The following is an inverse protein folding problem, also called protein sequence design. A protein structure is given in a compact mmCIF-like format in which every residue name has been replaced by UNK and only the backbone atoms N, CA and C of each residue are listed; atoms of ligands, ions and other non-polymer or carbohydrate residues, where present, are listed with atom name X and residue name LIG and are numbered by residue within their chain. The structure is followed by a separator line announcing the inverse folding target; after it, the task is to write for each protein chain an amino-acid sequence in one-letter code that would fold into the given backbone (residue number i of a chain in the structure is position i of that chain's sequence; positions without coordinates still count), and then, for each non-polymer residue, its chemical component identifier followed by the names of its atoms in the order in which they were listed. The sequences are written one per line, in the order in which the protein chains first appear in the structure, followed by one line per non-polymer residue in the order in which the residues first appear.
data_IF_928611226258
#
_entry.id   IF_928611226258
#
_cell.length_a   1.000
_cell.length_b   1.000
_cell.length_c   1.000
_cell.angle_alpha   90.00
_cell.angle_beta   90.00
_cell.angle_gamma   90.00
#
_symmetry.space_group_name_H-M   'P 1'
#
loop_
_entity.id
_entity.type
_entity.pdbx_description
1 polymer ?
#
# COMPACT_ATOMS: atom_id res chain seq x y z
N UNK A 1 -6.00 62.95 -0.64
CA UNK A 1 -5.96 61.36 -0.31
C UNK A 1 -7.16 60.39 -0.62
N UNK A 2 -5.99 59.81 -1.82
CA UNK A 2 -7.41 59.24 -2.55
C UNK A 2 -6.38 57.84 -3.63
N UNK A 3 -5.53 57.24 -3.37
CA UNK A 3 -4.38 56.88 -3.33
C UNK A 3 -4.34 54.87 -2.77
N UNK A 4 -4.92 54.72 -1.34
CA UNK A 4 -4.59 53.71 -0.59
C UNK A 4 -6.07 52.65 -0.93
N UNK A 5 -7.59 53.60 -0.88
CA UNK A 5 -8.49 52.53 -1.41
C UNK A 5 -8.77 51.68 -2.48
N UNK A 6 -8.43 51.98 -3.50
CA UNK A 6 -8.28 51.36 -4.55
C UNK A 6 -7.78 49.84 -4.42
N UNK A 7 -6.42 50.29 -3.93
CA UNK A 7 -5.51 49.16 -3.32
C UNK A 7 -5.84 47.93 -3.33
N UNK A 8 -6.88 48.17 -1.74
CA UNK A 8 -7.31 47.49 -1.11
C UNK A 8 -8.41 46.63 -1.59
N UNK A 9 -9.25 47.33 -2.28
CA UNK A 9 -10.33 46.65 -2.49
C UNK A 9 -9.99 46.02 -3.94
N UNK A 10 -9.03 46.32 -4.86
CA UNK A 10 -8.23 45.13 -6.07
C UNK A 10 -7.64 43.73 -5.19
N UNK A 11 -6.56 44.50 -4.69
CA UNK A 11 -6.36 42.93 -3.38
C UNK A 11 -7.21 42.11 -2.78
N UNK A 12 -8.10 43.06 -2.16
CA UNK A 12 -9.41 41.56 -1.97
C UNK A 12 -10.63 40.89 -3.22
N UNK A 13 -10.77 41.31 -4.01
CA UNK A 13 -11.41 41.63 -5.34
C UNK A 13 -10.20 40.22 -5.63
N UNK A 14 -9.19 40.54 -5.93
CA UNK A 14 -8.37 39.11 -6.36
C UNK A 14 -8.09 37.62 -5.54
N UNK A 15 -8.35 38.25 -4.08
CA UNK A 15 -8.15 37.28 -3.10
C UNK A 15 -9.72 36.47 -3.69
N UNK A 16 -10.75 37.12 -3.62
CA UNK A 16 -11.91 36.75 -3.33
C UNK A 16 -12.07 35.67 -4.15
N UNK A 17 -11.54 36.61 -5.74
CA UNK A 17 -11.48 35.66 -7.13
C UNK A 17 -10.72 34.74 -6.96
N UNK A 18 -9.78 34.54 -6.53
CA UNK A 18 -8.78 33.33 -6.38
C UNK A 18 -9.68 31.91 -5.74
N UNK A 19 -10.23 32.51 -4.34
CA UNK A 19 -10.77 31.44 -3.48
C UNK A 19 -12.04 30.58 -4.37
N UNK A 20 -12.67 31.32 -5.07
CA UNK A 20 -13.98 31.15 -5.99
C UNK A 20 -13.07 30.28 -7.42
N UNK A 21 -12.00 30.73 -7.71
CA UNK A 21 -11.38 30.01 -8.94
C UNK A 21 -11.05 28.56 -8.30
N UNK A 22 -10.41 28.77 -7.13
CA UNK A 22 -9.44 27.25 -5.93
C UNK A 22 -11.07 26.88 -6.07
N UNK A 23 -12.49 27.22 -5.26
CA UNK A 23 -13.51 26.30 -4.92
C UNK A 23 -14.32 26.19 -6.21
N UNK A 24 -14.46 26.94 -7.42
CA UNK A 24 -14.94 25.96 -8.98
C UNK A 24 -13.81 25.16 -9.29
N UNK A 25 -12.55 25.14 -9.27
CA UNK A 25 -11.90 23.99 -9.85
C UNK A 25 -11.58 22.57 -8.78
N UNK A 26 -12.04 23.02 -7.63
CA UNK A 26 -12.20 21.54 -6.77
C UNK A 26 -13.31 20.92 -7.04
N UNK A 27 -14.37 21.73 -6.98
CA UNK A 27 -15.59 21.43 -7.38
C UNK A 27 -16.26 20.32 -8.81
N UNK A 28 -15.20 20.71 -9.97
CA UNK A 28 -15.23 20.35 -11.21
C UNK A 28 -14.29 18.84 -11.08
N UNK A 29 -13.53 19.03 -10.68
CA UNK A 29 -12.54 17.75 -10.26
C UNK A 29 -12.62 16.80 -9.34
N UNK A 30 -13.64 17.07 -8.48
CA UNK A 30 -14.19 16.02 -8.00
C UNK A 30 -15.22 15.80 -8.53
N UNK A 31 -15.91 16.21 -9.54
CA UNK A 31 -16.19 15.37 -10.60
C UNK A 31 -15.91 14.76 -11.43
N UNK A 32 -15.21 15.00 -12.06
CA UNK A 32 -14.22 13.93 -12.94
C UNK A 32 -14.07 12.89 -12.12
N UNK A 33 -13.47 12.82 -10.98
CA UNK A 33 -13.51 11.60 -10.16
C UNK A 33 -14.53 10.77 -9.61
N UNK A 34 -15.73 11.42 -9.70
CA UNK A 34 -17.26 10.93 -9.95
C UNK A 34 -17.52 10.24 -11.48
N UNK A 35 -17.24 11.07 -12.09
CA UNK A 35 -17.54 10.28 -13.41
C UNK A 35 -16.62 9.07 -13.85
N UNK A 36 -15.13 9.37 -13.58
CA UNK A 36 -14.54 8.08 -13.65
C UNK A 36 -15.22 6.86 -12.60
N UNK A 37 -15.51 7.19 -11.53
CA UNK A 37 -16.16 6.17 -10.98
C UNK A 37 -17.87 5.65 -11.71
N UNK A 38 -18.15 6.79 -11.98
CA UNK A 38 -19.74 5.74 -12.84
C UNK A 38 -19.03 5.60 -14.18
N UNK A 39 -18.17 5.49 -14.63
CA UNK A 39 -17.43 5.14 -16.05
C UNK A 39 -17.34 3.15 -15.84
N UNK A 40 -17.00 2.99 -14.38
CA UNK A 40 -16.53 1.68 -13.79
C UNK A 40 -17.89 1.21 -13.51
N UNK A 41 -18.89 1.92 -13.57
CA UNK A 41 -19.96 0.73 -12.97
C UNK A 41 -20.77 0.52 -14.19
N UNK A 42 -20.57 1.57 -15.97
CA UNK A 42 -21.13 0.99 -16.76
C UNK A 42 -20.24 0.13 -17.93
N UNK A 43 -20.84 -1.33 -17.78
CA UNK A 43 -20.19 -2.49 -18.21
C UNK A 43 -20.14 -2.45 -19.97
N UNK A 44 -20.39 -1.22 -20.21
CA UNK A 44 -20.19 -0.92 -21.74
C UNK A 44 -18.53 0.21 -21.93
N UNK A 45 -18.38 0.79 -20.67
CA UNK A 45 -17.62 1.68 -20.84
C UNK A 45 -15.95 1.87 -19.95
N UNK A 46 -16.45 0.47 -18.91
CA UNK A 46 -15.75 0.14 -17.84
C UNK A 46 -14.06 -0.21 -18.38
N UNK A 47 -13.08 0.40 -18.20
CA UNK A 47 -11.81 -0.22 -17.94
C UNK A 47 -11.07 -1.36 -18.37
N UNK A 48 -10.57 -1.99 -18.86
CA UNK A 48 -9.84 -3.43 -19.31
C UNK A 48 -8.30 -3.36 -18.35
N UNK A 49 -8.50 -4.26 -17.35
CA UNK A 49 -7.10 -4.24 -16.85
C UNK A 49 -6.29 -5.90 -17.29
N UNK A 50 -5.50 -5.74 -18.03
CA UNK A 50 -4.94 -7.28 -18.64
C UNK A 50 -4.05 -7.51 -17.07
N UNK A 51 -4.18 -8.76 -16.46
CA UNK A 51 -3.09 -8.60 -15.08
C UNK A 51 -2.38 -9.64 -15.50
N UNK A 52 -1.28 -9.96 -15.37
CA UNK A 52 -0.12 -10.48 -14.91
C UNK A 52 0.48 -10.94 -13.74
N UNK A 53 0.41 -12.05 -13.25
CA UNK A 53 0.42 -12.53 -11.85
C UNK A 53 1.59 -13.57 -12.05
N UNK A 54 2.70 -13.75 -11.98
CA UNK A 54 3.83 -14.45 -11.81
C UNK A 54 4.82 -14.45 -11.27
N UNK A 55 5.17 -13.99 -10.12
CA UNK A 55 6.36 -13.49 -9.18
C UNK A 55 6.43 -14.65 -8.58
N UNK A 56 8.05 -14.90 -8.39
CA UNK A 56 8.98 -15.56 -7.15
C UNK A 56 8.86 -14.43 -5.82
N UNK A 57 8.43 -15.65 -5.04
CA UNK A 57 8.36 -15.27 -4.09
C UNK A 57 9.20 -15.06 -2.86
N UNK A 58 10.35 -13.97 -2.64
CA UNK A 58 11.28 -14.15 -2.05
C UNK A 58 11.05 -14.12 -0.61
N UNK A 59 12.27 -14.30 0.03
CA UNK A 59 11.94 -14.94 1.57
C UNK A 59 12.88 -13.53 2.29
N UNK A 60 12.87 -12.56 3.37
CA UNK A 60 14.02 -12.20 3.98
C UNK A 60 13.72 -12.35 5.66
N UNK A 61 14.61 -12.42 6.72
CA UNK A 61 14.60 -11.95 7.57
C UNK A 61 15.59 -11.13 8.03
N UNK A 62 15.32 -9.80 8.68
CA UNK A 62 16.73 -8.84 8.97
C UNK A 62 17.29 -9.24 9.80
N UNK A 63 16.98 -10.13 11.01
CA UNK A 63 17.81 -10.87 12.49
C UNK A 63 18.77 -11.80 11.40
N UNK A 64 18.47 -12.55 10.54
CA UNK A 64 19.93 -13.81 9.98
C UNK A 64 20.49 -13.34 9.10
N UNK A 65 19.66 -12.22 7.96
CA UNK A 65 20.63 -10.92 7.32
C UNK A 65 21.66 -10.44 7.90
N UNK A 66 21.86 -10.04 9.59
CA UNK A 66 22.54 -9.19 10.21
C UNK A 66 23.66 -10.51 10.73
N UNK A 67 23.45 -12.07 10.93
CA UNK A 67 24.14 -12.89 11.30
C UNK A 67 25.16 -13.09 10.53
N UNK A 68 26.76 -12.34 10.76
CA UNK A 68 27.71 -12.64 10.47
C UNK A 68 28.12 -14.65 9.93
N UNK A 69 28.95 -14.59 8.49
CA UNK A 69 28.79 -15.84 8.36
C UNK A 69 27.62 -17.02 8.12
N UNK A 70 26.50 -16.88 9.26
CA UNK A 70 25.28 -17.64 8.80
C UNK A 70 25.44 -18.64 8.00
N UNK A 71 25.47 -18.51 6.18
CA UNK A 71 25.32 -19.62 5.58
C UNK A 71 27.16 -20.30 5.84
N UNK A 72 27.63 -20.25 6.30
CA UNK A 72 29.08 -20.82 6.85
C UNK A 72 28.68 -22.04 8.10
N UNK A 73 27.67 -21.81 8.90
CA UNK A 73 27.41 -22.21 9.96
C UNK A 73 26.80 -23.81 9.51
N UNK A 74 26.95 -24.79 10.52
CA UNK A 74 26.29 -26.21 10.84
C UNK A 74 25.37 -26.25 10.06
N UNK A 75 24.67 -27.24 9.23
CA UNK A 75 23.20 -27.49 8.86
C UNK A 75 22.74 -27.20 10.38
N UNK A 76 22.49 -27.94 11.13
CA UNK A 76 21.61 -28.05 12.39
C UNK A 76 21.76 -26.72 13.03
N UNK A 77 23.29 -25.95 12.90
CA UNK A 77 22.72 -24.47 13.64
C UNK A 77 21.89 -23.29 13.02
N UNK A 78 22.36 -23.73 11.25
CA UNK A 78 21.47 -22.83 10.72
C UNK A 78 19.79 -23.50 10.81
N UNK A 79 19.35 -24.78 10.89
CA UNK A 79 18.12 -24.87 10.87
C UNK A 79 17.72 -24.51 12.59
N UNK A 80 18.46 -24.33 13.38
CA UNK A 80 17.38 -24.03 15.07
C UNK A 80 17.87 -22.49 15.04
N UNK A 81 18.52 -21.27 14.17
CA UNK A 81 18.36 -20.03 14.09
C UNK A 81 17.47 -19.69 13.43
N UNK A 82 17.05 -20.69 12.28
CA UNK A 82 15.68 -20.11 11.63
C UNK A 82 14.63 -20.26 12.35
N UNK A 83 14.17 -21.42 13.11
CA UNK A 83 13.10 -21.75 13.79
C UNK A 83 12.72 -20.32 14.73
N UNK A 84 14.33 -20.16 15.69
CA UNK A 84 14.04 -19.53 16.71
C UNK A 84 14.16 -17.93 15.77
N UNK A 85 14.52 -17.71 14.54
CA UNK A 85 14.03 -15.72 14.41
C UNK A 85 13.50 -15.91 13.44
N UNK A 86 13.36 -16.68 12.75
CA UNK A 86 12.22 -17.12 11.18
C UNK A 86 11.26 -17.94 10.99
N UNK A 87 10.40 -18.00 12.33
CA UNK A 87 9.40 -18.92 12.76
C UNK A 87 8.68 -19.56 11.78
N UNK A 88 8.06 -18.46 10.50
CA UNK A 88 7.35 -18.78 9.69
C UNK A 88 7.61 -19.53 8.12
N UNK A 89 9.20 -18.87 8.08
CA UNK A 89 10.04 -19.74 6.62
C UNK A 89 9.67 -20.94 6.40
N UNK A 90 10.07 -21.52 7.24
CA UNK A 90 9.74 -23.19 7.18
C UNK A 90 8.19 -23.47 6.85
N UNK A 91 7.22 -22.71 7.48
CA UNK A 91 6.31 -23.18 7.40
C UNK A 91 4.81 -22.68 6.08
N UNK A 92 5.67 -21.26 6.18
CA UNK A 92 4.65 -20.64 4.74
C UNK A 92 4.57 -21.30 3.60
N UNK A 93 3.57 -21.64 2.50
CA UNK A 93 3.43 -22.22 1.48
C UNK A 93 3.18 -21.07 0.67
N UNK A 94 4.42 -20.77 -0.50
CA UNK A 94 3.95 -20.09 -1.63
C UNK A 94 2.71 -19.92 -2.68
N UNK A 95 2.52 -21.23 -2.85
CA UNK A 95 1.29 -21.65 -3.51
C UNK A 95 0.20 -20.25 -2.78
N UNK A 96 -0.29 -20.90 -1.87
CA UNK A 96 -0.92 -19.87 -0.73
C UNK A 96 -1.12 -18.84 -0.94
N UNK A 97 0.25 -18.09 -0.83
CA UNK A 97 0.22 -16.89 -0.54
C UNK A 97 -0.11 -16.80 -2.07
N UNK A 98 0.70 -16.64 -2.69
CA UNK A 98 0.55 -16.31 -4.25
C UNK A 98 -0.82 -16.34 -5.02
N UNK A 99 -2.14 -17.75 -4.35
CA UNK A 99 -3.54 -17.75 -4.39
C UNK A 99 -3.96 -16.63 -3.88
N UNK A 100 -4.18 -16.36 -2.13
CA UNK A 100 -4.51 -15.42 -1.55
C UNK A 100 -4.35 -14.02 -2.36
N UNK A 101 -3.47 -13.21 -2.82
CA UNK A 101 -3.20 -12.30 -3.23
C UNK A 101 -3.41 -12.27 -4.35
N UNK A 102 -3.15 -13.56 -5.61
CA UNK A 102 -4.04 -13.78 -7.29
C UNK A 102 -5.55 -13.21 -6.96
N UNK A 103 -6.02 -14.05 -5.69
CA UNK A 103 -7.83 -14.34 -6.00
C UNK A 103 -8.23 -12.76 -5.55
N UNK A 104 -7.82 -12.22 -4.17
CA UNK A 104 -8.33 -11.00 -4.09
C UNK A 104 -7.68 -10.11 -4.90
N UNK A 105 -6.85 -9.67 -5.68
CA UNK A 105 -6.36 -8.56 -6.58
C UNK A 105 -7.25 -8.17 -7.63
N UNK A 106 -7.41 -9.70 -8.26
CA UNK A 106 -8.69 -9.59 -9.00
C UNK A 106 -9.90 -9.48 -8.76
N UNK A 107 -10.36 -9.92 -7.65
CA UNK A 107 -11.55 -9.59 -7.09
C UNK A 107 -11.98 -8.06 -6.69
N UNK A 108 -10.74 -7.25 -6.09
CA UNK A 108 -11.02 -6.52 -5.57
C UNK A 108 -10.91 -5.61 -6.59
N UNK A 109 -10.25 -5.60 -7.83
CA UNK A 109 -10.03 -4.88 -8.85
C UNK A 109 -11.20 -4.64 -9.70
N UNK A 110 -11.79 -6.12 -9.78
CA UNK A 110 -13.45 -6.28 -11.10
C UNK A 110 -14.51 -6.01 -9.32
N UNK A 111 -14.42 -5.49 -8.50
CA UNK A 111 -15.16 -4.95 -7.09
C UNK A 111 -15.35 -3.48 -7.96
N UNK A 112 -14.52 -2.91 -8.13
CA UNK A 112 -13.98 -1.29 -8.34
C UNK A 112 -14.82 -1.30 -9.65
N UNK A 113 -14.67 -1.93 -10.50
CA UNK A 113 -15.73 -1.94 -11.57
C UNK A 113 -14.57 -1.83 -13.34
N UNK A 114 -13.88 -2.43 -12.73
CA UNK A 114 -12.57 -3.17 -13.74
C UNK A 114 -13.11 -4.09 -14.62
N UNK A 115 -12.76 -4.66 -15.83
CA UNK A 115 -12.77 -5.78 -16.49
C UNK A 115 -11.25 -6.22 -16.52
N UNK A 116 -11.36 -7.54 -15.99
CA UNK A 116 -9.81 -7.74 -15.30
C UNK A 116 -9.54 -8.89 -16.18
N UNK A 117 -8.74 -9.01 -16.95
CA UNK A 117 -8.28 -10.18 -17.58
C UNK A 117 -7.19 -10.53 -17.40
N UNK A 118 -6.80 -11.65 -16.76
CA UNK A 118 -5.98 -12.61 -16.43
C UNK A 118 -4.99 -12.51 -17.77
N UNK A 119 -3.51 -12.33 -17.25
CA UNK A 119 -2.89 -13.13 -18.76
C UNK A 119 -1.54 -13.48 -18.42
N UNK A 120 -1.71 -15.13 -19.32
CA UNK A 120 -0.52 -16.20 -18.61
C UNK A 120 0.70 -15.71 -19.03
N UNK A 121 1.11 -15.03 -20.08
CA UNK A 121 2.98 -14.80 -20.80
C UNK A 121 2.99 -13.26 -20.51
N UNK A 122 3.76 -12.95 -20.50
CA UNK A 122 4.30 -11.33 -20.02
C UNK A 122 4.32 -11.37 -21.46
N UNK A 123 4.62 -12.23 -22.30
CA UNK A 123 4.88 -11.44 -24.06
C UNK A 123 3.48 -10.72 -24.50
N UNK A 124 2.74 -11.56 -24.01
CA UNK A 124 0.95 -11.48 -24.16
C UNK A 124 0.41 -10.15 -23.63
N UNK A 125 1.48 -9.90 -22.76
CA UNK A 125 0.50 -8.22 -21.97
C UNK A 125 1.90 -7.44 -22.26
N UNK A 126 2.83 -7.45 -23.17
CA UNK A 126 3.74 -6.78 -23.95
C UNK A 126 2.93 -6.04 -25.33
N UNK A 127 2.33 -7.07 -25.60
CA UNK A 127 1.40 -6.78 -26.72
C UNK A 127 -0.03 -6.03 -26.97
N UNK A 128 -0.40 -6.05 -25.28
CA UNK A 128 -1.80 -4.94 -25.58
C UNK A 128 -1.14 -3.67 -25.95
N UNK A 129 -2.23 -3.50 -27.07
CA UNK A 129 -2.21 -2.23 -26.86
C UNK A 129 -2.92 -1.47 -25.33
N UNK A 130 -2.01 -0.34 -24.97
CA UNK A 130 -2.97 0.79 -23.84
C UNK A 130 -3.62 2.13 -24.20
N UNK A 131 -4.18 2.35 -23.76
CA UNK A 131 -5.09 3.37 -24.38
C UNK A 131 -5.81 3.86 -23.16
N UNK A 132 -6.70 5.13 -22.85
CA UNK A 132 -7.21 5.44 -22.44
C UNK A 132 -8.19 4.61 -21.38
N UNK A 133 -8.48 3.45 -21.83
CA UNK A 133 -9.64 2.27 -21.40
C UNK A 133 -8.74 0.89 -21.45
N UNK A 134 -7.75 0.82 -21.80
CA UNK A 134 -6.87 -0.65 -21.50
C UNK A 134 -5.76 -0.34 -20.92
N UNK A 135 -5.42 -0.88 -19.94
CA UNK A 135 -4.58 -0.85 -18.50
C UNK A 135 -3.53 -2.40 -18.88
N UNK A 136 -2.62 -2.41 -18.39
CA UNK A 136 -1.84 -3.32 -18.05
C UNK A 136 -1.39 -3.31 -16.45
N UNK A 137 -1.25 -4.53 -15.35
CA UNK A 137 -0.55 -4.21 -14.21
C UNK A 137 -0.10 -5.91 -14.35
N UNK A 138 1.64 -5.80 -14.45
CA UNK A 138 2.15 -6.92 -13.98
C UNK A 138 2.73 -6.82 -12.62
N UNK A 139 2.79 -8.12 -11.90
CA UNK A 139 3.19 -7.99 -10.49
C UNK A 139 4.72 -8.90 -10.75
N UNK A 140 5.68 -7.80 -10.36
CA UNK A 140 7.21 -8.00 -10.75
C UNK A 140 7.78 -8.82 -9.54
N UNK A 141 7.38 -8.75 -8.38
CA UNK A 141 8.45 -9.54 -7.18
C UNK A 141 7.49 -9.50 -6.07
N UNK A 142 7.53 -10.07 -5.55
CA UNK A 142 7.03 -10.24 -3.68
C UNK A 142 7.73 -10.87 -2.75
N UNK A 143 7.72 -9.85 -1.69
CA UNK A 143 8.78 -10.23 -0.54
C UNK A 143 7.79 -10.90 0.58
N UNK A 144 8.64 -11.48 1.28
CA UNK A 144 8.11 -11.86 2.67
C UNK A 144 9.14 -11.24 3.38
N UNK A 145 9.05 -10.66 4.82
CA UNK A 145 9.64 -10.00 5.47
C UNK A 145 9.42 -10.81 7.11
N UNK A 146 10.34 -11.30 7.58
CA UNK A 146 10.33 -11.71 8.98
C UNK A 146 11.06 -10.34 9.62
N UNK A 147 10.52 -9.08 10.88
CA UNK A 147 11.22 -8.86 11.50
C UNK A 147 11.19 -8.95 13.12
N UNK A 148 11.85 -8.50 13.56
CA UNK A 148 12.04 -8.75 15.31
C UNK A 148 12.41 -7.30 15.81
N UNK A 149 11.82 -6.81 16.86
CA UNK A 149 12.22 -5.53 17.22
C UNK A 149 12.76 -5.34 19.01
N UNK A 150 13.95 -4.75 18.79
CA UNK A 150 14.78 -4.82 20.44
C UNK A 150 13.57 -3.76 20.98
N UNK A 151 13.65 -5.01 22.14
CA UNK A 151 13.10 -3.80 23.11
C UNK A 151 13.78 -2.91 23.92
N UNK A 152 12.73 -2.07 25.08
CA UNK A 152 13.31 -1.06 26.02
C UNK A 152 12.48 -1.20 26.95
N UNK A 153 12.77 -1.08 28.58
CA UNK A 153 12.32 -0.92 29.30
C UNK A 153 12.24 0.39 29.51
N UNK A 154 10.94 0.72 30.23
CA UNK A 154 10.37 2.21 30.68
C UNK A 154 9.72 1.92 31.88
N UNK A 155 10.41 3.10 32.81
CA UNK A 155 9.90 3.30 33.89
C UNK A 155 8.88 4.50 33.80
N UNK A 156 7.86 4.31 34.20
CA UNK A 156 6.42 5.05 34.10
C UNK A 156 6.00 4.98 35.95
N UNK A 157 6.33 6.90 36.45
CA UNK A 157 5.89 7.15 37.86
C UNK A 157 6.52 6.20 38.78
N UNK A 158 7.30 5.51 39.03
CA UNK A 158 8.18 5.05 39.99
C UNK A 158 7.62 4.09 41.04
N UNK A 159 6.34 3.65 40.57
CA UNK A 159 5.58 2.28 41.06
C UNK A 159 4.88 1.47 40.18
N UNK A 160 5.50 1.78 39.01
CA UNK A 160 4.72 0.88 37.94
C UNK A 160 6.25 0.71 36.77
N UNK A 161 6.26 -0.98 36.60
CA UNK A 161 7.45 -1.41 35.21
C UNK A 161 6.40 -1.32 34.40
N UNK A 162 6.42 -0.85 33.67
CA UNK A 162 5.45 -1.26 31.87
C UNK A 162 6.52 -1.35 31.00
N UNK A 163 6.11 -2.49 30.68
CA UNK A 163 6.84 -3.02 29.36
C UNK A 163 5.75 -3.25 28.18
N UNK A 164 6.61 -2.83 27.12
CA UNK A 164 5.85 -2.97 25.65
C UNK A 164 6.90 -3.71 24.81
N UNK A 165 6.60 -4.96 24.04
CA UNK A 165 7.72 -5.97 23.49
C UNK A 165 6.57 -6.17 22.55
N UNK A 166 7.06 -5.55 21.22
CA UNK A 166 6.40 -6.21 19.94
C UNK A 166 7.84 -6.97 19.39
N UNK A 167 7.56 -8.20 19.59
CA UNK A 167 8.59 -9.64 19.45
C UNK A 167 8.84 -9.86 18.15
N UNK A 168 8.02 -9.78 17.35
CA UNK A 168 7.77 -10.38 15.88
C UNK A 168 6.90 -9.59 14.75
N UNK A 169 7.41 -9.30 13.51
CA UNK A 169 6.22 -9.07 12.58
C UNK A 169 6.38 -10.02 11.73
N UNK A 170 5.53 -9.68 10.54
CA UNK A 170 5.82 -10.25 9.13
C UNK A 170 5.34 -8.73 7.97
N UNK A 171 5.92 -8.54 7.45
CA UNK A 171 5.77 -7.41 5.99
C UNK A 171 5.44 -8.23 4.60
N UNK A 172 4.66 -7.96 4.07
CA UNK A 172 4.67 -8.52 2.58
C UNK A 172 4.43 -7.54 1.61
N UNK A 173 5.33 -7.42 0.93
CA UNK A 173 6.47 -6.34 -0.31
C UNK A 173 5.94 -6.64 -1.28
N UNK A 174 4.54 -6.03 -1.96
CA UNK A 174 4.69 -6.09 -3.68
C UNK A 174 5.41 -5.28 -4.17
N UNK A 175 5.92 -5.62 -5.78
CA UNK A 175 6.39 -4.72 -6.47
C UNK A 175 4.99 -4.54 -7.78
N UNK A 176 4.52 -3.54 -8.12
CA UNK A 176 3.74 -3.75 -9.50
C UNK A 176 4.03 -2.75 -10.52
N UNK A 177 4.05 -3.20 -11.57
CA UNK A 177 4.74 -2.65 -13.08
C UNK A 177 3.43 -2.37 -13.60
N UNK A 178 3.26 -0.87 -13.92
CA UNK A 178 2.24 -0.59 -14.88
C UNK A 178 3.09 -0.14 -16.16
N UNK A 179 2.96 -0.57 -17.48
CA UNK A 179 3.62 0.36 -18.47
C UNK A 179 2.40 1.31 -18.56
N UNK A 180 2.86 2.75 -19.44
CA UNK A 180 2.49 3.44 -19.76
C UNK A 180 1.51 3.04 -21.12
N UNK A 181 1.04 4.38 -22.10
CA UNK A 181 0.75 3.94 -23.10
C UNK A 181 1.96 4.88 -24.33
N UNK A 182 2.60 5.28 -24.01
CA UNK A 182 3.99 5.38 -24.63
C UNK A 182 4.82 4.25 -24.74
N UNK A 183 5.63 3.85 -25.43
CA UNK A 183 6.26 2.43 -25.69
C UNK A 183 7.31 2.55 -24.69
N UNK A 184 7.90 3.77 -24.11
CA UNK A 184 9.25 3.42 -23.49
C UNK A 184 8.89 4.16 -21.71
N UNK A 185 7.73 4.41 -21.27
CA UNK A 185 7.50 4.87 -19.86
C UNK A 185 6.67 3.78 -18.94
N UNK A 186 7.46 3.64 -17.95
CA UNK A 186 6.92 2.19 -16.89
C UNK A 186 6.85 2.74 -15.49
N UNK A 187 5.63 2.94 -15.12
CA UNK A 187 5.50 3.00 -13.76
C UNK A 187 5.97 1.79 -12.76
N UNK A 188 6.76 1.94 -11.36
CA UNK A 188 7.01 0.49 -10.75
C UNK A 188 5.96 1.20 -9.36
N UNK A 189 5.17 0.67 -8.99
CA UNK A 189 4.51 0.74 -7.69
C UNK A 189 5.10 -0.42 -6.54
N UNK A 190 5.27 -0.09 -5.38
CA UNK A 190 5.51 -0.25 -4.21
C UNK A 190 4.01 -0.56 -2.99
N UNK A 191 3.80 -1.55 -2.67
CA UNK A 191 3.03 -1.76 -1.47
C UNK A 191 3.65 -2.59 -0.74
N UNK A 192 3.21 -2.39 0.53
CA UNK A 192 3.62 -3.38 1.70
C UNK A 192 2.50 -3.18 2.83
N UNK A 193 2.32 -4.58 3.49
CA UNK A 193 1.43 -4.83 4.71
C UNK A 193 1.85 -5.24 5.65
N UNK A 194 2.06 -5.05 6.92
CA UNK A 194 2.41 -5.91 7.97
C UNK A 194 1.67 -6.44 8.88
N UNK A 195 2.06 -7.35 9.68
CA UNK A 195 1.23 -7.61 10.85
C UNK A 195 2.13 -7.70 11.75
N UNK A 196 2.05 -7.33 13.56
CA UNK A 196 2.64 -7.89 14.39
C UNK A 196 2.38 -8.18 15.43
N UNK A 197 3.18 -9.39 15.95
CA UNK A 197 2.39 -9.96 17.50
C UNK A 197 2.60 -8.52 18.57
N UNK A 198 1.98 -9.09 19.84
CA UNK A 198 1.85 -8.20 20.17
C UNK A 198 2.18 -8.41 22.12
N UNK A 199 3.40 -8.38 22.48
CA UNK A 199 3.36 -8.23 24.31
C UNK A 199 2.93 -7.17 24.84
N UNK A 200 1.69 -7.14 25.27
CA UNK A 200 1.41 -5.81 25.98
C UNK A 200 1.32 -6.15 27.67
N UNK A 201 2.13 -5.73 28.37
CA UNK A 201 2.17 -6.02 29.99
C UNK A 201 2.44 -5.24 30.84
N UNK A 202 2.22 -5.19 32.20
CA UNK A 202 3.12 -4.47 33.08
C UNK A 202 3.37 -5.60 34.36
N UNK A 203 4.51 -5.20 35.21
CA UNK A 203 4.65 -5.61 36.30
C UNK A 203 4.39 -4.70 37.19
N UNK A 204 3.75 -4.78 38.27
CA UNK A 204 3.53 -4.04 39.38
C UNK A 204 3.83 -4.70 41.01
N UNK A 205 4.37 -3.40 41.80
CA UNK A 205 4.79 -3.59 43.13
C UNK A 205 3.22 -3.56 44.15
N UNK A 206 3.15 -4.95 44.89
CA UNK A 206 1.76 -4.87 45.41
C UNK A 206 2.41 -5.38 46.52
N UNK A 207 2.24 -4.35 47.68
CA UNK A 207 2.93 -4.77 48.79
C UNK A 207 4.31 -5.08 49.10
N UNK A 208 4.77 -6.36 48.90
CA UNK A 208 6.31 -6.70 48.70
C UNK A 208 6.11 -7.96 47.43
N UNK A 209 5.37 -7.89 47.06
CA UNK A 209 5.01 -9.22 45.94
C UNK A 209 5.09 -8.14 44.49
N UNK A 210 5.63 -8.64 43.43
CA UNK A 210 5.46 -8.23 42.10
C UNK A 210 4.65 -9.26 41.12
N UNK A 211 3.47 -8.84 40.68
CA UNK A 211 2.66 -9.27 39.72
C UNK A 211 2.96 -8.42 38.47
N UNK A 212 3.22 -9.70 37.85
CA UNK A 212 3.14 -9.49 36.45
C UNK A 212 1.70 -9.58 35.68
N UNK A 213 1.11 -9.02 34.83
CA UNK A 213 -0.19 -9.45 34.03
C UNK A 213 0.59 -9.13 32.45
N UNK A 214 0.12 -9.76 31.77
CA UNK A 214 0.64 -10.10 29.78
C UNK A 214 -0.51 -10.36 29.01
N UNK A 215 -0.84 -9.91 28.21
CA UNK A 215 -1.57 -10.43 27.34
C UNK A 215 -0.05 -11.04 25.55
N UNK A 216 -0.30 -12.22 24.70
CA UNK A 216 0.78 -12.66 24.09
C UNK A 216 -0.21 -13.13 23.27
N UNK A 217 -0.12 -12.43 21.76
CA UNK A 217 -0.38 -13.23 20.58
C UNK A 217 0.69 -13.14 19.73
N UNK A 218 1.30 -14.59 19.46
CA UNK A 218 2.11 -15.09 18.38
C UNK A 218 1.28 -14.95 17.50
N UNK A 219 2.61 -14.77 16.07
CA UNK A 219 2.34 -14.92 14.74
C UNK A 219 2.44 -15.99 14.37
N UNK A 220 1.13 -16.13 13.34
CA UNK A 220 0.71 -17.65 12.67
C UNK A 220 1.18 -17.67 11.51
N UNK A 221 1.11 -18.95 10.97
CA UNK A 221 0.66 -19.14 9.40
C UNK A 221 -0.42 -18.03 8.42
N UNK A 222 -1.61 -18.30 9.43
CA UNK A 222 -2.65 -17.72 8.53
C UNK A 222 -2.89 -16.09 8.74
N UNK A 223 -1.32 -15.61 9.84
CA UNK A 223 -1.23 -13.82 9.81
C UNK A 223 -0.48 -13.69 8.08
N UNK A 224 0.56 -14.23 7.65
CA UNK A 224 1.11 -14.56 6.58
C UNK A 224 0.36 -14.31 5.39
N UNK A 225 -0.82 -15.30 5.43
CA UNK A 225 -1.48 -15.41 4.18
C UNK A 225 -2.84 -14.31 4.21
N UNK A 226 -3.43 -13.58 6.00
CA UNK A 226 -4.05 -12.41 5.96
C UNK A 226 -3.20 -11.17 5.18
N UNK A 227 -2.26 -11.10 5.64
CA UNK A 227 -1.63 -9.75 4.87
C UNK A 227 -1.29 -9.66 3.58
N UNK A 228 -1.16 -11.02 2.52
CA UNK A 228 -1.20 -11.26 1.77
C UNK A 228 -2.05 -10.69 0.87
N UNK A 229 -3.70 -10.81 1.72
CA UNK A 229 -4.66 -10.66 0.77
C UNK A 229 -4.87 -8.88 0.82
N UNK A 230 -4.64 -8.56 2.48
CA UNK A 230 -4.46 -7.10 2.78
C UNK A 230 -3.77 -6.17 1.55
N UNK A 231 -2.52 -6.93 1.59
CA UNK A 231 -1.59 -6.31 0.63
C UNK A 231 -2.01 -6.12 -1.06
N UNK A 232 -3.24 -7.26 -1.48
CA UNK A 232 -3.59 -7.32 -2.81
C UNK A 232 -4.58 -6.53 -2.82
N UNK A 233 -5.35 -5.91 -1.83
CA UNK A 233 -6.78 -5.24 -1.40
C UNK A 233 -6.42 -3.16 -1.83
N UNK A 234 -5.08 -3.19 -0.72
CA UNK A 234 -4.68 -2.11 -0.65
C UNK A 234 -3.93 -1.68 -2.70
N UNK A 235 -3.08 -2.69 -2.72
CA UNK A 235 -2.35 -2.42 -4.10
C UNK A 235 -3.81 -1.91 -5.28
N UNK A 236 -4.74 -3.11 -5.09
CA UNK A 236 -5.73 -3.05 -6.22
C UNK A 236 -6.68 -1.65 -5.81
N UNK A 237 -6.20 -0.59 -4.40
CA UNK A 237 -7.09 0.61 -4.59
C UNK A 237 -6.54 1.51 -4.93
N UNK A 238 -4.75 1.34 -4.44
CA UNK A 238 -3.65 2.02 -4.98
C UNK A 238 -3.87 2.44 -6.23
N UNK A 239 -3.72 0.97 -7.23
CA UNK A 239 -3.82 1.57 -8.61
C UNK A 239 -5.26 1.93 -9.21
N UNK A 240 -6.26 1.30 -8.69
CA UNK A 240 -7.33 2.71 -8.69
C UNK A 240 -7.49 3.75 -8.68
N UNK A 241 -6.76 4.50 -7.76
CA UNK A 241 -6.46 5.77 -7.35
C UNK A 241 -5.90 6.97 -7.80
N UNK A 242 -4.13 5.66 -8.49
CA UNK A 242 -3.85 6.09 -9.87
C UNK A 242 -4.68 6.57 -10.78
N UNK A 243 -5.34 5.34 -11.00
CA UNK A 243 -5.77 5.77 -12.36
C UNK A 243 -7.15 7.01 -12.42
N UNK A 244 -7.76 7.09 -11.16
CA UNK A 244 -8.76 8.24 -11.19
C UNK A 244 -7.98 9.45 -11.63
N UNK A 245 -7.07 9.51 -10.27
CA UNK A 245 -6.34 10.58 -10.30
C UNK A 245 -5.54 11.61 -11.85
N UNK A 246 -5.00 9.87 -12.63
CA UNK A 246 -4.82 10.59 -13.77
C UNK A 246 -6.05 10.83 -14.96
N UNK A 247 -6.75 10.03 -14.65
CA UNK A 247 -8.36 11.25 -15.30
C UNK A 247 -8.70 12.17 -15.33
N UNK A 248 -8.64 12.43 -13.75
CA UNK A 248 -8.66 13.91 -13.22
C UNK A 248 -7.70 14.92 -13.65
N UNK A 249 -6.71 14.36 -13.48
CA UNK A 249 -5.47 15.39 -14.56
C UNK A 249 -5.92 15.61 -15.79
N UNK A 250 -5.98 14.26 -16.59
CA UNK A 250 -6.11 14.69 -17.87
C UNK A 250 -7.25 15.84 -18.36
N UNK A 251 -8.80 15.26 -17.50
CA UNK A 251 -10.10 15.80 -17.47
C UNK A 251 -9.43 17.74 -16.95
N UNK A 252 -8.96 17.86 -16.64
CA UNK A 252 -8.89 19.14 -15.76
C UNK A 252 -7.17 19.61 -16.84
N UNK A 253 -7.25 18.85 -17.67
CA UNK A 253 -6.17 19.91 -18.80
C UNK A 253 -4.37 20.05 -17.63
N UNK A 254 -4.57 19.24 -16.99
CA UNK A 254 -3.05 19.34 -16.45
C UNK A 254 -3.05 20.21 -15.14
N UNK A 255 -4.23 20.97 -15.15
CA UNK A 255 -4.63 22.09 -14.01
C UNK A 255 -4.40 21.37 -12.59
N UNK A 256 -5.25 20.42 -12.41
CA UNK A 256 -5.68 19.69 -10.87
C UNK A 256 -4.49 18.74 -10.75
N UNK A 257 -3.58 18.70 -9.45
CA UNK A 257 -2.89 18.13 -9.09
C UNK A 257 -3.08 17.17 -7.71
N UNK A 258 -4.35 17.97 -6.98
CA UNK A 258 -4.87 17.07 -5.97
C UNK A 258 -5.04 15.75 -5.75
N UNK A 259 -4.62 15.30 -4.86
CA UNK A 259 -5.38 13.96 -4.17
C UNK A 259 -6.47 13.45 -4.38
N UNK A 260 -7.22 12.48 -5.00
CA UNK A 260 -8.12 11.78 -5.03
C UNK A 260 -8.28 10.23 -4.51
N UNK A 261 -9.06 9.64 -3.67
CA UNK A 261 -9.43 8.63 -3.26
C UNK A 261 -10.31 8.33 -2.68
N UNK A 262 -10.76 6.72 -3.09
CA UNK A 262 -11.91 5.71 -2.65
C UNK A 262 -11.82 5.21 -1.59
N UNK A 263 -13.42 5.29 -0.43
CA UNK A 263 -13.22 4.66 0.78
C UNK A 263 -13.87 3.37 0.04
N UNK A 264 -13.26 2.29 0.13
CA UNK A 264 -13.62 0.64 -0.31
C UNK A 264 -14.94 0.19 0.17
N UNK A 265 -15.34 0.71 1.83
CA UNK A 265 -16.72 0.40 2.46
C UNK A 265 -17.70 0.98 2.15
N UNK A 266 -17.48 2.85 1.44
CA UNK A 266 -18.55 3.08 1.05
C UNK A 266 -18.72 3.64 -0.05
N UNK A 267 -18.15 3.62 -0.74
CA UNK A 267 -17.74 3.69 -2.46
C UNK A 267 -18.05 5.13 -2.12
N UNK A 268 -17.45 6.37 -1.40
CA UNK A 268 -17.43 7.52 -1.66
C UNK A 268 -15.86 8.44 -1.77
N UNK A 269 -15.94 9.41 -2.55
CA UNK A 269 -14.73 9.49 -2.73
C UNK A 269 -14.00 11.21 -1.70
N UNK A 270 -12.95 11.12 -1.40
CA UNK A 270 -12.50 11.41 -0.71
C UNK A 270 -11.00 12.71 -1.23
N UNK A 271 -11.61 13.56 -0.87
CA UNK A 271 -10.26 14.58 -1.85
C UNK A 271 -9.23 15.17 -0.21
N UNK A 272 -8.12 15.28 -0.53
CA UNK A 272 -7.30 15.80 0.15
C UNK A 272 -6.54 17.01 -0.71
N UNK A 273 -5.90 18.36 0.08
CA UNK A 273 -5.34 19.22 -0.47
C UNK A 273 -3.41 18.57 -0.79
N UNK A 274 -3.17 17.50 -0.45
CA UNK A 274 -1.52 17.02 -0.97
C UNK A 274 -1.93 16.58 -2.53
N UNK A 275 -0.96 16.84 -3.08
CA UNK A 275 -0.76 17.00 -4.41
C UNK A 275 -0.51 15.31 -5.18
N UNK A 276 -1.15 14.66 -6.26
CA UNK A 276 -1.12 13.45 -6.21
C UNK A 276 0.39 13.48 -6.74
N UNK A 277 1.07 13.31 -6.12
CA UNK A 277 2.94 12.80 -6.63
C UNK A 277 3.29 11.64 -5.64
N UNK A 278 2.45 11.16 -4.67
CA UNK A 278 2.72 9.71 -3.75
C UNK A 278 2.94 8.51 -4.79
N UNK A 279 3.03 8.27 -5.35
CA UNK A 279 4.50 7.00 -5.76
C UNK A 279 5.64 7.42 -5.99
N UNK A 280 6.52 6.92 -5.52
CA UNK A 280 7.75 6.62 -5.39
C UNK A 280 8.03 6.14 -6.64
N UNK A 281 8.11 7.27 -7.73
CA UNK A 281 8.73 6.79 -9.22
C UNK A 281 10.07 6.55 -8.88
N UNK A 282 9.92 5.21 -9.01
CA UNK A 282 11.36 4.57 -8.80
C UNK A 282 12.06 4.58 -10.17
N UNK A 283 12.87 5.98 -10.75
CA UNK A 283 13.45 6.09 -11.96
C UNK A 283 14.24 5.10 -12.27
N UNK A 284 14.34 3.96 -13.17
CA UNK A 284 15.36 2.74 -13.78
C UNK A 284 15.78 4.43 -14.59
N UNK A 285 17.24 4.25 -14.42
CA UNK A 285 18.24 4.79 -15.52
C UNK A 285 19.02 3.45 -15.83
#
# INVERSE_FOLDING_TARGET
MMKTLFKESYFKIAILGLITLFCFMDANSQNFAKDFLNKQKDSLRQDVVYLFINPSITYRNESIEKMPNFYELEEDVQTELLEKYAPLYSKIIDTTILREFSQNLSLTLSSLGFKVIEVKDIEELNKKNIDETHHTLNIAQMEVEEYSYTDSLVYYQNEKEVFYKQINGVRFNTWLIYNEADTNSRLVFYNDESVEDFFDGEIRLVGKDYIASYDYEKIKEQDAYSIAKLNAQSSSKYFFNFLMNKYVWIKSSGIDIYFYGIDLKDNKIQSNTEPFDNFDIVDYN
#
